data_IF_462044477769
#
_entry.id   IF_462044477769
#
_cell.length_a   1.000
_cell.length_b   1.000
_cell.length_c   1.000
_cell.angle_alpha   90.00
_cell.angle_beta   90.00
_cell.angle_gamma   90.00
#
_symmetry.space_group_name_H-M   'P 1'
#
loop_
_entity.id
_entity.type
_entity.pdbx_description
1 polymer ?
#
# COMPACT_ATOMS: atom_id res chain seq x y z
N UNK A 1 16.66 8.78 26.15
CA UNK A 1 16.37 7.54 25.31
C UNK A 1 16.66 7.81 24.06
N UNK A 2 17.97 7.06 23.03
CA UNK A 2 17.98 5.88 22.80
C UNK A 2 17.32 5.77 21.65
N UNK A 3 17.90 5.14 20.44
CA UNK A 3 18.91 5.47 19.40
C UNK A 3 19.08 5.72 17.83
N UNK A 4 19.78 5.61 17.34
CA UNK A 4 21.25 4.84 17.38
C UNK A 4 20.94 3.65 16.40
N UNK A 5 21.90 3.35 15.39
CA UNK A 5 21.59 2.21 14.35
C UNK A 5 21.08 2.12 13.49
N UNK A 6 20.86 1.39 12.39
CA UNK A 6 22.05 0.92 12.18
C UNK A 6 21.50 0.73 10.33
N UNK A 7 22.18 1.31 8.98
CA UNK A 7 22.31 0.54 7.81
C UNK A 7 22.85 -0.87 7.86
N UNK A 8 21.54 -1.77 8.40
CA UNK A 8 21.47 -3.26 7.66
C UNK A 8 20.83 -3.59 6.81
N UNK A 9 21.30 -4.01 5.49
CA UNK A 9 20.41 -5.04 4.50
C UNK A 9 20.20 -6.10 5.09
N UNK A 10 19.35 -6.19 6.52
CA UNK A 10 18.84 -7.79 6.89
C UNK A 10 17.59 -7.79 6.56
N UNK A 11 16.95 -8.98 5.66
CA UNK A 11 16.08 -9.60 4.68
C UNK A 11 14.37 -8.32 5.19
N UNK A 12 14.61 -7.68 4.23
CA UNK A 12 13.42 -6.48 4.56
C UNK A 12 12.01 -7.81 4.38
N UNK A 13 11.77 -7.32 5.46
CA UNK A 13 10.42 -8.27 6.04
C UNK A 13 9.21 -7.82 5.47
N UNK A 14 7.95 -8.16 4.69
CA UNK A 14 7.09 -7.86 4.38
C UNK A 14 6.08 -7.18 4.49
N UNK A 15 6.43 -6.86 6.50
CA UNK A 15 5.58 -5.91 7.05
C UNK A 15 6.19 -4.11 6.99
N UNK A 16 7.79 -4.29 6.86
CA UNK A 16 8.41 -3.29 6.31
C UNK A 16 7.96 -2.29 5.28
N UNK A 17 7.59 -3.60 4.33
CA UNK A 17 7.67 -3.24 2.85
C UNK A 17 6.00 -2.77 2.83
N UNK A 18 5.08 -3.05 3.61
CA UNK A 18 3.59 -2.64 3.57
C UNK A 18 3.50 -1.49 4.34
N UNK A 19 4.58 -0.97 4.99
CA UNK A 19 4.61 0.50 6.13
C UNK A 19 4.79 1.18 4.64
N UNK A 20 5.55 0.99 3.80
CA UNK A 20 6.16 2.55 2.22
C UNK A 20 5.15 2.54 1.48
N UNK A 21 4.10 1.23 1.71
CA UNK A 21 3.14 0.85 0.19
C UNK A 21 2.75 2.86 0.20
N UNK A 22 2.70 3.49 0.65
CA UNK A 22 1.89 4.89 0.96
C UNK A 22 2.84 5.42 -0.51
N UNK A 23 4.18 5.26 -0.63
CA UNK A 23 5.59 5.40 -1.35
C UNK A 23 5.36 4.85 -2.19
N UNK A 24 6.09 5.59 -3.62
CA UNK A 24 6.30 4.83 -4.88
C UNK A 24 7.46 4.18 -4.85
N UNK A 25 7.81 3.17 -5.13
CA UNK A 25 8.85 2.04 -5.28
C UNK A 25 10.20 2.82 -5.25
N UNK A 26 10.36 4.09 -6.05
CA UNK A 26 11.40 4.70 -6.36
C UNK A 26 11.90 5.12 -4.80
N UNK A 27 11.50 5.78 -3.99
CA UNK A 27 11.40 6.79 -2.83
C UNK A 27 11.63 5.54 -1.58
N UNK A 28 10.62 4.49 -1.80
CA UNK A 28 10.91 3.30 -0.96
C UNK A 28 12.40 3.02 -1.00
N UNK A 29 12.76 2.38 -1.84
CA UNK A 29 14.25 1.83 -2.57
C UNK A 29 15.31 2.95 -1.95
N UNK A 30 15.27 3.97 -2.21
CA UNK A 30 16.05 5.56 -1.80
C UNK A 30 16.14 5.35 0.19
N UNK A 31 14.66 5.27 0.27
CA UNK A 31 14.54 5.55 2.06
C UNK A 31 15.28 3.74 2.70
N UNK A 32 15.16 2.60 1.57
CA UNK A 32 15.75 1.40 2.42
C UNK A 32 16.98 1.14 1.88
N UNK A 33 17.54 2.54 1.53
CA UNK A 33 19.24 2.32 0.44
C UNK A 33 19.08 1.32 0.01
N UNK A 34 18.21 0.71 -1.27
CA UNK A 34 18.30 -0.37 -1.78
C UNK A 34 18.19 0.03 -3.43
N UNK A 35 18.37 -0.63 -4.41
CA UNK A 35 18.15 -0.17 -5.62
C UNK A 35 16.64 -0.70 -6.13
N UNK A 36 16.28 0.09 -6.82
CA UNK A 36 15.26 -0.24 -7.72
C UNK A 36 14.73 -2.17 -7.59
N UNK A 37 15.86 -2.39 -8.67
CA UNK A 37 16.04 -3.57 -8.78
C UNK A 37 15.84 -4.94 -7.88
N UNK A 38 17.19 -4.52 -6.45
CA UNK A 38 16.76 -5.33 -5.20
C UNK A 38 15.15 -4.94 -5.12
N UNK A 39 15.15 -4.44 -4.58
CA UNK A 39 13.64 -4.05 -4.16
C UNK A 39 12.34 -4.57 -4.60
N UNK A 40 12.25 -4.59 -6.13
CA UNK A 40 11.68 -5.47 -7.02
C UNK A 40 11.86 -6.91 -6.80
N UNK A 41 13.41 -7.55 -6.51
CA UNK A 41 13.31 -8.96 -5.67
C UNK A 41 13.15 -9.18 -4.70
N UNK A 42 13.35 -8.21 -3.33
CA UNK A 42 12.83 -8.93 -2.11
C UNK A 42 11.17 -8.96 -2.05
N UNK A 43 10.28 -7.69 -2.89
CA UNK A 43 8.93 -7.64 -3.33
C UNK A 43 8.81 -9.26 -3.65
N UNK A 44 9.02 -9.41 -4.88
CA UNK A 44 9.23 -11.08 -5.32
C UNK A 44 9.33 -12.12 -4.57
N UNK A 45 10.01 -12.01 -3.62
CA UNK A 45 10.58 -13.12 -2.70
C UNK A 45 8.68 -13.10 -1.56
N UNK A 46 8.15 -12.28 -1.70
CA UNK A 46 7.02 -11.59 -0.86
C UNK A 46 6.19 -12.15 -1.57
N UNK A 47 5.56 -11.75 -2.31
CA UNK A 47 4.79 -12.39 -3.76
C UNK A 47 4.25 -10.79 -3.65
N UNK A 48 4.92 -9.93 -3.70
CA UNK A 48 4.55 -8.55 -4.20
C UNK A 48 5.14 -8.41 -5.44
N UNK A 49 4.55 -8.78 -6.91
CA UNK A 49 5.42 -8.89 -8.14
C UNK A 49 5.30 -6.74 -8.56
N UNK A 50 4.23 -6.46 -8.10
CA UNK A 50 3.95 -5.14 -8.83
C UNK A 50 4.35 -4.29 -7.16
N UNK A 51 4.35 -3.14 -7.72
CA UNK A 51 3.88 -2.49 -6.27
C UNK A 51 2.94 -1.60 -6.39
N UNK A 52 2.18 -1.86 -5.55
CA UNK A 52 0.47 -1.34 -5.78
C UNK A 52 0.18 0.00 -5.31
N UNK A 53 1.30 0.70 -5.59
CA UNK A 53 0.92 2.74 -5.20
C UNK A 53 0.01 3.51 -6.19
N UNK A 54 -0.36 2.83 -7.73
CA UNK A 54 -1.14 3.66 -8.31
C UNK A 54 -2.58 3.15 -7.84
N UNK A 55 -3.02 2.07 -7.49
CA UNK A 55 -3.82 1.36 -7.00
C UNK A 55 -4.48 2.51 -5.60
N UNK A 56 -3.65 2.25 -4.45
CA UNK A 56 -3.48 2.92 -2.87
C UNK A 56 -3.73 4.31 -3.67
N UNK A 57 -3.35 5.23 -4.25
CA UNK A 57 -3.69 6.23 -4.16
C UNK A 57 -5.20 6.67 -4.95
N UNK A 58 -6.04 5.51 -5.67
CA UNK A 58 -7.17 5.82 -6.15
C UNK A 58 -8.52 5.36 -5.27
N UNK A 59 -7.85 4.39 -3.95
CA UNK A 59 -8.58 4.09 -2.81
C UNK A 59 -8.56 5.40 -2.01
N UNK A 60 -7.19 5.71 -1.86
CA UNK A 60 -7.09 6.75 -0.93
C UNK A 60 -7.99 8.10 -1.12
N UNK A 61 -7.80 8.75 -2.13
CA UNK A 61 -8.81 9.56 -3.03
C UNK A 61 -10.17 9.67 -2.64
N UNK A 62 -10.66 7.99 -3.24
CA UNK A 62 -12.19 7.42 -3.00
C UNK A 62 -12.41 7.91 -1.49
N UNK A 63 -11.56 7.12 -0.26
CA UNK A 63 -11.56 6.90 1.22
C UNK A 63 -11.62 8.51 1.45
N UNK A 64 -11.03 9.26 1.11
CA UNK A 64 -11.49 10.91 1.25
C UNK A 64 -12.58 11.54 0.97
N UNK A 65 -12.88 11.19 -0.36
CA UNK A 65 -13.99 11.97 -1.28
C UNK A 65 -14.87 11.21 -0.07
N UNK A 66 -15.48 10.17 0.24
CA UNK A 66 -16.29 8.95 1.38
C UNK A 66 -16.49 10.41 2.37
N UNK A 67 -15.16 10.32 3.11
CA UNK A 67 -15.32 10.94 4.42
C UNK A 67 -15.29 12.10 4.21
N UNK A 68 -15.29 13.25 2.97
CA UNK A 68 -15.73 14.55 2.94
C UNK A 68 -17.46 14.54 3.01
N UNK A 69 -17.67 13.84 2.32
CA UNK A 69 -19.18 13.45 1.90
C UNK A 69 -20.23 12.49 2.99
N UNK A 70 -19.32 12.25 3.72
CA UNK A 70 -20.07 11.86 5.50
C UNK A 70 -19.99 13.05 6.43
N UNK A 71 -18.76 13.73 6.37
CA UNK A 71 -18.77 15.25 6.76
C UNK A 71 -20.09 16.26 6.26
N UNK A 72 -20.34 16.14 5.30
CA UNK A 72 -21.41 17.29 4.57
C UNK A 72 -22.80 16.62 5.05
N UNK A 73 -23.25 17.15 6.23
CA UNK A 73 -24.53 16.90 6.81
C UNK A 73 -25.70 16.91 5.60
N UNK A 74 -25.35 17.68 4.43
CA UNK A 74 -26.88 17.78 3.16
C UNK A 74 -26.70 16.93 2.49
N UNK A 75 -25.69 16.04 2.33
CA UNK A 75 -25.64 14.93 1.18
C UNK A 75 -26.52 13.98 1.66
N UNK A 76 -27.57 13.48 0.50
CA UNK A 76 -28.70 12.49 1.32
C UNK A 76 -28.04 11.16 0.99
N UNK A 77 -26.79 10.66 0.87
CA UNK A 77 -26.09 9.55 1.41
C UNK A 77 -26.31 8.66 2.74
N UNK A 78 -26.88 7.82 2.46
CA UNK A 78 -26.97 7.55 4.35
C UNK A 78 -25.10 7.12 4.76
N UNK A 79 -25.63 7.66 6.07
CA UNK A 79 -23.88 7.26 6.80
C UNK A 79 -23.41 6.21 6.39
N UNK A 80 -24.03 5.05 6.43
CA UNK A 80 -24.03 3.58 6.42
C UNK A 80 -23.67 3.11 5.47
N UNK A 81 -23.90 3.65 3.70
CA UNK A 81 -23.14 3.43 2.67
C UNK A 81 -22.21 3.91 2.51
N UNK A 82 -21.77 5.08 3.06
CA UNK A 82 -20.61 5.76 3.06
C UNK A 82 -19.47 5.24 4.36
N UNK A 83 -19.92 4.51 5.51
CA UNK A 83 -19.26 3.56 6.61
C UNK A 83 -19.03 2.05 5.53
N UNK A 84 -20.07 1.50 4.88
CA UNK A 84 -19.70 0.19 4.12
C UNK A 84 -18.68 0.60 3.12
N UNK A 85 -18.79 1.61 2.47
CA UNK A 85 -17.88 1.70 0.82
C UNK A 85 -16.20 2.33 1.95
N UNK A 86 -15.98 2.86 3.23
CA UNK A 86 -14.47 3.49 3.25
C UNK A 86 -14.16 1.45 3.85
N UNK A 87 -14.97 1.25 4.62
CA UNK A 87 -14.13 -0.58 4.77
C UNK A 87 -14.35 -1.32 3.58
N UNK A 88 -14.90 -1.54 2.90
CA UNK A 88 -14.47 -2.06 1.41
C UNK A 88 -13.60 -1.31 0.91
N UNK A 89 -13.38 -0.25 0.68
CA UNK A 89 -11.75 0.27 0.54
C UNK A 89 -10.75 0.12 1.25
N UNK A 90 -10.53 0.06 3.07
CA UNK A 90 -9.60 -0.63 3.61
C UNK A 90 -9.10 -1.91 3.56
N UNK A 91 -10.62 -2.66 3.66
CA UNK A 91 -10.42 -4.14 3.33
C UNK A 91 -9.15 -4.55 1.27
N UNK A 92 -9.84 -3.36 0.15
CA UNK A 92 -8.96 -3.76 -1.06
C UNK A 92 -7.25 -2.79 -0.75
N UNK A 93 -7.60 -1.77 0.07
CA UNK A 93 -6.09 -1.98 0.63
C UNK A 93 -5.43 -2.54 1.20
N UNK A 94 -5.74 -3.40 2.10
CA UNK A 94 -4.92 -4.41 2.78
C UNK A 94 -5.00 -5.72 1.37
N UNK A 95 -5.47 -5.55 1.04
CA UNK A 95 -5.42 -7.00 -0.49
C UNK A 95 -4.64 -6.85 -1.24
N UNK A 96 -4.07 -5.41 -1.61
CA UNK A 96 -3.02 -4.67 -2.45
C UNK A 96 -1.64 -5.68 -2.17
N UNK A 97 -1.08 -5.88 -1.29
CA UNK A 97 0.18 -6.34 -0.69
C UNK A 97 0.44 -8.17 -1.50
N UNK A 98 -1.20 -8.76 -1.90
CA UNK A 98 -1.51 -10.00 -2.17
C UNK A 98 -1.94 -10.09 -3.56
N UNK A 99 -2.88 -9.34 -3.74
CA UNK A 99 -3.49 -9.40 -5.00
C UNK A 99 -2.58 -9.13 -6.55
N UNK A 100 -2.06 -8.24 -6.55
CA UNK A 100 -0.91 -8.26 -7.87
C UNK A 100 0.37 -8.86 -8.36
N UNK A 101 0.19 -10.54 -8.24
CA UNK A 101 1.46 -11.23 -8.45
C UNK A 101 0.68 -12.80 -9.42
N UNK A 102 -0.17 -12.63 -10.02
CA UNK A 102 -0.47 -13.31 -11.58
C UNK A 102 0.34 -12.98 -12.46
N UNK A 103 2.03 -12.78 -12.75
CA UNK A 103 2.21 -13.10 -13.96
C UNK A 103 2.57 -14.61 -14.42
N UNK A 104 1.04 -14.62 -14.64
CA UNK A 104 1.50 -16.44 -15.18
C UNK A 104 2.88 -16.08 -15.78
N UNK A 105 3.81 -17.35 -15.71
CA UNK A 105 4.70 -18.14 -16.41
C UNK A 105 4.04 -19.46 -16.25
N UNK A 106 3.31 -19.59 -17.23
CA UNK A 106 2.88 -20.87 -17.60
C UNK A 106 4.05 -21.22 -18.66
N UNK A 107 4.86 -22.20 -18.80
CA UNK A 107 5.87 -22.90 -18.98
C UNK A 107 5.65 -24.13 -18.92
#
# INVERSE_FOLDING_TARGET
>A
GAGGGSGSTEAISADVLKQYLHLPAKEVAKRLGLCLTSLKKVCRQHGMTRWPYRKLRSIEKKLESLQSSARDKDGGTSGEDVMRQIEALRSEKEALPTSYGTRAEAS
#
